data_IF_299274460793
#
_entry.id   IF_299274460793
#
_cell.length_a   1.000
_cell.length_b   1.000
_cell.length_c   1.000
_cell.angle_alpha   90.00
_cell.angle_beta   90.00
_cell.angle_gamma   90.00
#
_symmetry.space_group_name_H-M   'P 1'
#
loop_
_entity.id
_entity.type
_entity.pdbx_description
1 polymer ?
#
# COMPACT_ATOMS: atom_id res chain seq x y z
N UNK A 1 -15.75 -6.07 -6.80
CA UNK A 1 -15.76 -5.20 -6.01
C UNK A 1 -15.22 -5.71 -4.71
N UNK A 2 -13.95 -5.18 -3.61
CA UNK A 2 -13.46 -5.81 -2.92
C UNK A 2 -13.63 -5.93 -1.61
N UNK A 3 -13.40 -7.12 -0.83
CA UNK A 3 -13.78 -6.74 0.49
C UNK A 3 -13.56 -5.21 1.09
N UNK A 4 -12.33 -4.86 0.90
CA UNK A 4 -11.79 -3.65 1.43
C UNK A 4 -12.77 -2.56 1.00
N UNK A 5 -12.97 -2.96 -0.04
CA UNK A 5 -14.30 -1.54 -0.98
C UNK A 5 -15.50 -1.46 0.49
N UNK A 6 -16.18 -2.89 0.68
CA UNK A 6 -17.44 -3.13 1.68
C UNK A 6 -17.06 -2.67 2.97
N UNK A 7 -15.91 -2.66 3.37
CA UNK A 7 -15.25 -2.52 5.17
C UNK A 7 -15.11 -0.83 4.96
N UNK A 8 -14.72 -0.44 3.35
CA UNK A 8 -14.85 1.30 3.42
C UNK A 8 -15.86 1.81 3.68
N UNK A 9 -16.58 1.44 2.84
CA UNK A 9 -17.90 1.71 2.87
C UNK A 9 -19.22 1.26 3.16
N UNK A 10 -19.52 0.88 4.14
CA UNK A 10 -20.74 -0.22 4.43
C UNK A 10 -22.04 0.52 3.99
N UNK A 11 -22.47 1.36 3.32
CA UNK A 11 -23.31 2.04 3.86
C UNK A 11 -23.78 2.15 2.37
N UNK A 12 -23.15 2.18 1.26
CA UNK A 12 -22.57 1.74 -0.47
C UNK A 12 -23.36 0.77 -1.01
N UNK A 13 -24.58 1.15 -2.02
CA UNK A 13 -24.19 -0.49 -2.65
C UNK A 13 -22.99 -0.67 -3.80
N UNK A 14 -22.99 -1.77 -4.30
CA UNK A 14 -21.90 -2.06 -4.95
C UNK A 14 -21.65 -1.18 -6.22
N UNK A 15 -22.55 -0.43 -6.96
CA UNK A 15 -22.44 0.52 -7.87
C UNK A 15 -22.43 2.12 -7.82
N UNK A 16 -22.43 2.22 -6.30
CA UNK A 16 -22.02 3.65 -6.20
C UNK A 16 -20.41 3.58 -5.03
N UNK A 17 -19.84 2.75 -4.67
CA UNK A 17 -18.77 1.71 -4.27
C UNK A 17 -17.75 1.99 -5.58
N UNK A 18 -18.64 1.53 -6.86
CA UNK A 18 -17.43 1.77 -7.93
C UNK A 18 -17.51 3.07 -8.28
N UNK A 19 -18.22 3.97 -8.44
CA UNK A 19 -18.25 5.00 -8.51
C UNK A 19 -17.38 5.79 -7.71
N UNK A 20 -17.45 5.81 -6.40
CA UNK A 20 -16.28 6.30 -5.52
C UNK A 20 -15.37 5.74 -5.85
N UNK A 21 -14.78 4.90 -6.79
CA UNK A 21 -13.54 4.57 -6.70
C UNK A 21 -12.90 4.81 -7.66
N UNK A 22 -13.53 5.19 -8.97
CA UNK A 22 -13.32 5.87 -10.08
C UNK A 22 -13.17 7.55 -10.15
N UNK A 23 -13.80 7.96 -9.20
CA UNK A 23 -13.31 9.47 -8.52
C UNK A 23 -11.92 9.58 -7.92
N UNK A 24 -12.10 8.61 -6.88
CA UNK A 24 -10.52 8.64 -6.10
C UNK A 24 -9.48 8.31 -6.88
N UNK A 25 -9.17 7.68 -8.10
CA UNK A 25 -8.36 7.50 -8.55
C UNK A 25 -8.00 8.38 -9.63
N UNK A 26 -9.34 9.33 -10.11
CA UNK A 26 -8.79 10.57 -11.19
C UNK A 26 -7.99 11.51 -9.63
N UNK A 27 -8.16 11.83 -8.33
CA UNK A 27 -7.66 12.33 -7.61
C UNK A 27 -6.19 11.79 -7.07
N UNK A 28 -6.39 10.83 -6.82
CA UNK A 28 -4.73 10.15 -6.81
C UNK A 28 -4.83 8.71 -6.82
N UNK A 29 -4.13 8.33 -8.14
CA UNK A 29 -4.34 6.94 -8.85
C UNK A 29 -3.90 5.89 -7.72
N UNK A 30 -2.68 6.54 -7.50
CA UNK A 30 -1.46 5.71 -7.03
C UNK A 30 -2.48 4.84 -5.02
N UNK A 31 -2.49 5.78 -5.00
CA UNK A 31 -3.41 5.30 -3.25
C UNK A 31 -5.03 4.56 -3.63
N UNK A 32 -5.28 4.67 -4.90
CA UNK A 32 -6.67 3.97 -5.12
C UNK A 32 -6.03 2.64 -6.20
N UNK A 33 -5.40 2.76 -7.02
CA UNK A 33 -4.91 1.10 -7.44
C UNK A 33 -4.29 -0.23 -6.59
N UNK A 34 -3.51 0.74 -5.68
CA UNK A 34 -2.91 0.08 -4.59
C UNK A 34 -3.98 -1.04 -3.71
N UNK A 35 -4.92 -0.39 -3.89
CA UNK A 35 -6.19 -1.10 -3.11
C UNK A 35 -6.45 -2.13 -3.49
N UNK A 36 -6.20 -2.52 -5.10
CA UNK A 36 -6.74 -3.99 -6.12
C UNK A 36 -5.56 -4.61 -5.67
N UNK A 37 -6.06 -6.18 -6.44
CA UNK A 37 -4.93 -6.61 -6.46
C UNK A 37 -4.47 -6.46 -7.75
N UNK A 38 -2.93 -6.98 -8.36
CA UNK A 38 -2.44 -5.77 -9.37
C UNK A 38 -3.06 -6.61 -10.77
N UNK A 39 -3.30 -8.22 -10.50
CA UNK A 39 -3.54 -8.59 -11.88
C UNK A 39 -4.73 -8.30 -11.95
N UNK A 40 -6.07 -7.89 -11.20
CA UNK A 40 -7.08 -7.21 -11.38
C UNK A 40 -7.48 -5.79 -11.74
N UNK A 41 -6.73 -5.54 -12.43
CA UNK A 41 -6.74 -4.05 -13.10
C UNK A 41 -6.79 -3.88 -14.40
N UNK A 42 -6.15 -4.79 -15.15
CA UNK A 42 -6.63 -5.16 -16.65
C UNK A 42 -5.35 -5.03 -17.33
N UNK A 43 -3.88 -5.15 -17.24
CA UNK A 43 -2.75 -4.94 -17.40
C UNK A 43 -2.76 -5.45 -18.96
N UNK A 44 -3.67 -6.18 -19.74
CA UNK A 44 -3.21 -6.73 -21.07
C UNK A 44 -4.31 -7.42 -21.41
N UNK A 45 -4.25 -7.66 -22.73
CA UNK A 45 -5.83 -8.94 -23.75
C UNK A 45 -5.17 -9.79 -23.86
N UNK A 46 -4.22 -10.79 -23.04
CA UNK A 46 -3.80 -11.76 -22.62
C UNK A 46 -2.79 -12.16 -21.93
N UNK A 47 -3.56 -11.34 -20.53
CA UNK A 47 -3.31 -11.24 -18.82
C UNK A 47 -2.92 -12.85 -18.60
N UNK A 48 -4.40 -13.55 -19.49
CA UNK A 48 -4.63 -14.85 -18.81
C UNK A 48 -4.36 -16.01 -19.64
N UNK A 49 -3.51 -16.16 -20.50
CA UNK A 49 -2.70 -16.60 -21.18
C UNK A 49 -1.29 -16.83 -21.21
N UNK A 50 -1.15 -16.20 -19.78
CA UNK A 50 0.34 -15.89 -19.86
C UNK A 50 0.72 -16.80 -17.82
N UNK A 51 1.68 -17.07 -17.70
CA UNK A 51 2.13 -18.39 -16.49
C UNK A 51 1.66 -16.77 -15.20
N UNK A 52 0.57 -17.03 -14.49
CA UNK A 52 -0.23 -16.30 -13.56
C UNK A 52 1.20 -16.32 -12.12
N UNK A 53 1.62 -16.95 -11.69
CA UNK A 53 2.62 -16.69 -10.93
C UNK A 53 3.72 -15.60 -11.60
N UNK A 54 4.07 -15.41 -12.79
CA UNK A 54 5.28 -14.93 -13.05
C UNK A 54 4.48 -13.31 -13.52
N UNK A 55 3.40 -13.30 -13.87
CA UNK A 55 2.49 -12.40 -14.01
C UNK A 55 2.65 -11.35 -12.41
N UNK A 56 2.12 -12.30 -11.37
CA UNK A 56 1.61 -12.03 -10.08
C UNK A 56 3.08 -11.42 -9.74
N UNK A 57 4.23 -12.06 -9.69
CA UNK A 57 5.42 -11.26 -9.28
C UNK A 57 5.93 -10.25 -10.04
N UNK A 58 5.98 -10.00 -11.17
CA UNK A 58 6.02 -8.90 -11.70
C UNK A 58 5.21 -7.55 -11.74
N UNK A 59 4.45 -7.39 -11.80
CA UNK A 59 3.18 -6.79 -11.03
C UNK A 59 3.03 -6.30 -9.50
N UNK A 60 3.64 -7.15 -8.90
CA UNK A 60 4.03 -6.79 -7.47
C UNK A 60 5.25 -6.00 -7.17
N UNK A 61 6.66 -7.04 -7.93
CA UNK A 61 7.50 -5.61 -8.37
C UNK A 61 7.38 -4.00 -8.88
N UNK A 62 6.42 -4.07 -9.97
CA UNK A 62 6.66 -2.94 -10.53
C UNK A 62 5.66 -2.63 -9.77
N UNK A 63 4.34 -2.51 -8.73
CA UNK A 63 4.20 -1.42 -8.04
C UNK A 63 4.81 -1.44 -6.48
N UNK A 64 5.65 -2.23 -6.48
CA UNK A 64 6.60 -2.18 -5.15
C UNK A 64 7.09 -1.01 -5.77
N UNK A 65 7.98 -0.80 -6.92
CA UNK A 65 8.94 0.12 -7.47
C UNK A 65 8.33 1.34 -7.84
N UNK A 66 7.13 1.42 -7.96
CA UNK A 66 6.56 2.89 -8.15
C UNK A 66 6.47 3.40 -6.53
N UNK A 67 5.78 2.69 -5.70
CA UNK A 67 4.92 3.12 -4.08
C UNK A 67 7.01 3.41 -3.94
N UNK A 68 8.06 2.76 -3.79
CA UNK A 68 9.26 3.46 -3.65
C UNK A 68 9.77 4.54 -4.50
N UNK A 69 9.61 4.72 -5.40
CA UNK A 69 10.19 6.12 -5.96
C UNK A 69 8.86 7.26 -5.52
N UNK A 70 7.57 6.91 -5.45
CA UNK A 70 6.94 8.45 -5.03
C UNK A 70 7.50 8.60 -3.59
N UNK A 71 7.26 7.47 -2.98
CA UNK A 71 8.17 8.09 -1.31
C UNK A 71 6.75 7.83 -0.87
N UNK A 72 6.62 7.31 0.79
CA UNK A 72 5.27 7.01 1.62
C UNK A 72 5.22 7.90 2.81
N UNK A 73 4.54 8.92 2.88
CA UNK A 73 4.45 9.51 4.15
C UNK A 73 3.64 8.48 5.46
N UNK A 74 4.59 8.20 6.09
CA UNK A 74 4.46 7.55 7.29
C UNK A 74 3.20 7.75 8.05
N UNK A 75 3.10 8.95 8.41
CA UNK A 75 2.24 9.20 9.26
C UNK A 75 0.98 9.51 8.88
N UNK A 76 0.43 9.16 7.22
CA UNK A 76 -0.80 9.26 6.65
C UNK A 76 -1.05 7.88 6.01
N UNK A 77 -0.43 7.44 5.57
CA UNK A 77 -0.05 5.95 4.94
C UNK A 77 -0.88 5.30 5.67
N UNK A 78 -1.87 4.42 4.52
CA UNK A 78 -2.62 2.93 5.20
C UNK A 78 -1.83 2.26 5.27
N UNK A 79 -2.44 0.81 5.43
CA UNK A 79 -1.47 -0.31 5.61
C UNK A 79 -1.28 -0.84 4.20
N UNK A 80 -2.43 -0.77 3.39
CA UNK A 80 -2.63 -1.03 2.25
C UNK A 80 -1.43 -0.42 1.26
N UNK A 81 -0.91 0.58 1.57
CA UNK A 81 0.23 1.25 0.90
C UNK A 81 1.92 1.09 1.25
N UNK A 82 1.08 0.70 2.71
CA UNK A 82 3.02 0.91 3.47
C UNK A 82 3.54 -1.26 3.19
N UNK A 83 2.47 -2.23 3.04
CA UNK A 83 2.79 -3.42 2.79
C UNK A 83 3.24 -3.31 1.33
N UNK A 84 3.41 -2.30 0.42
CA UNK A 84 3.94 -2.31 -0.61
C UNK A 84 5.61 -1.37 -0.31
N UNK A 85 5.97 -0.73 0.67
CA UNK A 85 7.55 -0.57 0.73
C UNK A 85 8.17 -1.98 1.17
N UNK A 86 9.47 -1.86 0.36
CA UNK A 86 10.76 -2.52 0.35
C UNK A 86 10.87 -2.87 1.97
N UNK A 87 10.69 -4.25 2.38
CA UNK A 87 11.13 -4.42 3.72
C UNK A 87 9.82 -4.40 5.07
N UNK A 88 8.35 -4.09 4.10
CA UNK A 88 7.07 -4.06 5.05
C UNK A 88 6.25 -5.22 4.89
N UNK A 89 5.99 -6.15 5.26
CA UNK A 89 5.08 -7.04 5.09
C UNK A 89 3.51 -6.43 5.74
N UNK A 90 2.21 -7.11 5.45
CA UNK A 90 1.30 -6.62 5.70
C UNK A 90 1.56 -6.45 7.34
N UNK A 91 1.87 -7.39 8.10
CA UNK A 91 1.95 -7.56 9.50
C UNK A 91 2.80 -6.57 10.20
N UNK A 92 4.28 -5.87 9.26
CA UNK A 92 4.56 -5.03 9.82
C UNK A 92 4.28 -3.37 9.52
N UNK A 93 3.44 -3.80 8.06
CA UNK A 93 2.88 -1.84 8.01
C UNK A 93 1.82 -2.17 8.97
N UNK A 94 0.95 -3.18 9.07
CA UNK A 94 -0.60 -3.00 10.80
C UNK A 94 0.27 -2.85 11.92
N UNK A 95 1.73 -2.95 11.84
CA UNK A 95 2.42 -2.62 13.41
C UNK A 95 2.59 -1.02 13.19
N UNK A 96 3.27 -0.73 12.42
CA UNK A 96 3.19 0.70 11.85
C UNK A 96 2.00 2.01 12.60
N UNK A 97 1.12 1.39 11.71
CA UNK A 97 -0.37 2.36 11.73
C UNK A 97 -0.44 1.75 13.10
N UNK A 98 -0.51 0.74 13.62
CA UNK A 98 -0.91 0.55 15.12
C UNK A 98 -0.05 1.26 16.33
N UNK A 99 1.41 1.10 15.81
CA UNK A 99 2.57 2.09 16.69
C UNK A 99 2.39 3.25 16.84
N UNK A 100 1.33 4.26 15.96
CA UNK A 100 1.88 5.55 15.34
C UNK A 100 1.21 6.11 16.83
N UNK A 101 2.08 7.28 16.98
CA UNK A 101 1.96 8.04 18.15
C UNK A 101 1.01 9.19 17.86
N UNK A 102 0.48 9.69 19.08
CA UNK A 102 -0.60 11.13 18.52
C UNK A 102 -0.40 11.99 17.90
N UNK A 103 0.74 12.23 17.86
CA UNK A 103 1.55 13.66 17.31
C UNK A 103 2.32 13.02 15.95
N UNK A 104 1.96 12.04 15.69
CA UNK A 104 2.73 10.97 14.84
C UNK A 104 4.32 10.85 14.74
N UNK A 105 5.06 9.78 13.86
CA UNK A 105 6.70 9.85 14.03
C UNK A 105 7.48 11.31 13.44
N UNK A 106 8.45 11.87 14.39
CA UNK A 106 9.07 13.01 14.25
C UNK A 106 10.12 12.41 13.30
N UNK A 107 10.80 11.07 13.67
CA UNK A 107 11.92 10.96 12.64
C UNK A 107 11.63 9.30 12.38
N UNK A 108 12.67 9.10 11.04
CA UNK A 108 12.37 7.68 10.70
C UNK A 108 13.20 6.59 11.82
N UNK A 109 13.69 7.06 12.93
CA UNK A 109 14.47 6.28 13.82
C UNK A 109 13.69 5.52 14.55
N UNK A 110 12.22 6.39 14.93
CA UNK A 110 11.34 5.93 15.56
C UNK A 110 10.78 4.49 15.07
N UNK A 111 10.33 4.33 13.66
CA UNK A 111 10.22 2.93 13.21
C UNK A 111 11.28 1.58 14.04
N UNK A 112 12.37 2.06 14.69
CA UNK A 112 13.31 0.74 15.00
C UNK A 112 11.95 0.44 16.45
N UNK A 113 11.37 1.60 16.96
CA UNK A 113 10.45 1.26 18.01
C UNK A 113 9.21 0.14 18.04
N UNK A 114 8.77 0.09 16.30
CA UNK A 114 7.68 -0.67 15.83
C UNK A 114 8.30 -2.23 16.30
N UNK A 115 7.54 -3.30 16.39
CA UNK A 115 7.23 -4.59 17.32
C UNK A 115 7.16 -5.41 15.41
N UNK A 116 8.54 -5.59 15.43
CA UNK A 116 8.88 -6.59 13.97
C UNK A 116 9.75 -6.28 13.08
N UNK A 117 10.24 -4.52 13.09
CA UNK A 117 10.81 -3.99 12.36
C UNK A 117 12.05 -4.00 13.17
N UNK A 118 13.21 -5.06 13.15
CA UNK A 118 14.55 -5.14 13.38
C UNK A 118 15.60 -4.07 12.57
N UNK A 119 16.98 -3.97 12.45
CA UNK A 119 17.78 -3.45 11.85
C UNK A 119 18.00 -3.50 10.39
N UNK A 120 17.64 -4.59 10.14
CA UNK A 120 17.69 -5.13 8.36
C UNK A 120 16.42 -4.70 8.02
N UNK A 121 15.07 -4.81 8.19
CA UNK A 121 13.98 -4.49 8.00
C UNK A 121 14.26 -2.69 7.39
N UNK A 122 14.80 -1.91 8.74
CA UNK A 122 15.31 -0.68 8.98
C UNK A 122 15.74 0.05 7.69
N UNK A 123 16.78 -0.85 8.03
CA UNK A 123 17.65 -0.45 6.51
C UNK A 123 17.28 -0.49 4.97
N UNK A 124 16.42 -1.65 5.05
CA UNK A 124 15.68 -1.92 3.75
C UNK A 124 14.44 -0.95 3.24
N UNK A 125 13.87 -0.69 4.40
CA UNK A 125 12.60 0.57 4.42
C UNK A 125 13.05 1.71 4.79
N UNK A 126 13.93 1.84 5.29
CA UNK A 126 14.01 3.43 5.63
C UNK A 126 14.65 4.55 4.74
N UNK A 127 14.48 4.20 3.30
CA UNK A 127 15.12 4.94 2.49
C UNK A 127 13.62 5.71 1.74
N UNK A 128 12.52 4.87 1.57
CA UNK A 128 11.24 4.97 1.60
C UNK A 128 10.17 6.16 1.94
N UNK A 129 9.61 5.74 3.49
CA UNK A 129 9.13 6.13 4.24
C UNK A 129 9.41 7.84 4.47
N UNK A 130 8.24 8.82 4.04
CA UNK A 130 8.77 10.34 4.55
C UNK A 130 7.69 10.22 5.87
N UNK A 131 8.94 11.42 6.35
CA UNK A 131 8.20 12.02 7.89
C UNK A 131 8.20 13.12 7.67
N UNK A 132 6.89 13.93 7.50
CA UNK A 132 7.20 15.08 7.53
C UNK A 132 6.94 15.93 8.74
N UNK A 133 8.23 16.62 9.06
CA UNK A 133 8.68 17.70 10.61
C UNK A 133 7.93 18.81 10.85
#
# INVERSE_FOLDING_TARGET
VSEAAAAEEPLLDIGARGAASLARRLLDPLAELIKLDPKSIGVGMYQHDVCEKLLELELNHVVQSVVCHVGVDVNTASVALLQRVAGLTASRAAAVVRSRPEGGYTSRAQLLGVKGIGPKTFEQAAGFPRVQG
#
